data_IF_023808216588
#
_entry.id   IF_023808216588
#
_cell.length_a   1.000
_cell.length_b   1.000
_cell.length_c   1.000
_cell.angle_alpha   90.00
_cell.angle_beta   90.00
_cell.angle_gamma   90.00
#
_symmetry.space_group_name_H-M   'P 1'
#
loop_
_entity.id
_entity.type
_entity.pdbx_description
1 polymer ?
#
# COMPACT_ATOMS: atom_id res chain seq x y z
N UNK A 1 -9.37 17.33 -31.68
CA UNK A 1 -8.45 16.68 -31.62
C UNK A 1 -8.16 15.73 -30.76
N UNK A 2 -8.53 14.32 -31.00
CA UNK A 2 -8.95 12.87 -29.98
C UNK A 2 -7.19 12.67 -30.08
N UNK A 3 -6.69 12.79 -29.19
CA UNK A 3 -5.41 11.79 -28.92
C UNK A 3 -5.56 10.18 -29.05
N UNK A 4 -5.25 9.97 -29.71
CA UNK A 4 -5.40 8.37 -30.06
C UNK A 4 -4.41 7.53 -29.04
N UNK A 5 -4.84 6.82 -28.28
CA UNK A 5 -4.34 5.84 -27.75
C UNK A 5 -3.27 5.36 -28.52
N UNK A 6 -1.75 5.43 -28.31
CA UNK A 6 -0.32 4.55 -28.62
C UNK A 6 -0.32 3.70 -27.94
N UNK A 7 -0.09 2.67 -28.42
CA UNK A 7 -0.28 1.20 -27.69
C UNK A 7 1.30 0.99 -27.47
N UNK A 8 2.11 1.22 -28.47
CA UNK A 8 3.58 1.64 -28.17
C UNK A 8 4.01 1.59 -26.82
N UNK A 9 3.16 2.78 -26.49
CA UNK A 9 3.94 4.09 -25.55
C UNK A 9 3.03 3.19 -23.92
N UNK A 10 2.48 2.45 -24.30
CA UNK A 10 1.19 2.25 -22.85
C UNK A 10 1.95 0.27 -22.66
N UNK A 11 3.17 -0.07 -22.91
CA UNK A 11 3.94 -1.11 -22.73
C UNK A 11 4.42 -0.89 -20.86
N UNK A 12 3.56 -0.86 -20.19
CA UNK A 12 4.20 -0.38 -18.98
C UNK A 12 5.35 -1.57 -18.66
N UNK A 13 6.81 -1.50 -18.22
CA UNK A 13 7.41 -2.64 -18.38
C UNK A 13 7.68 -3.15 -17.38
N UNK A 14 7.17 -4.74 -17.30
CA UNK A 14 6.95 -5.35 -15.45
C UNK A 14 8.44 -5.85 -15.30
N UNK A 15 8.75 -5.44 -13.70
CA UNK A 15 9.83 -5.84 -13.55
C UNK A 15 10.09 -6.91 -13.94
N UNK A 16 11.55 -8.15 -14.02
CA UNK A 16 11.63 -9.18 -13.71
C UNK A 16 11.36 -10.14 -12.92
N UNK A 17 10.49 -11.04 -12.90
CA UNK A 17 10.17 -12.02 -11.51
C UNK A 17 11.68 -12.08 -10.92
N UNK A 18 11.32 -12.34 -9.26
CA UNK A 18 12.54 -12.63 -8.85
C UNK A 18 12.86 -13.97 -8.84
N UNK A 19 14.41 -14.50 -9.11
CA UNK A 19 14.64 -15.90 -8.79
C UNK A 19 13.99 -16.83 -7.97
N UNK A 20 13.67 -17.61 -8.08
CA UNK A 20 13.17 -18.80 -7.28
C UNK A 20 13.76 -19.37 -6.23
N UNK A 21 13.73 -19.35 -5.13
CA UNK A 21 14.49 -19.87 -3.94
C UNK A 21 14.08 -21.03 -4.01
N UNK A 22 15.39 -21.86 -3.61
CA UNK A 22 15.52 -23.47 -3.12
C UNK A 22 14.59 -23.74 -1.43
N UNK A 23 14.50 -25.36 -2.15
CA UNK A 23 13.27 -25.62 -0.57
C UNK A 23 14.12 -25.28 1.05
N UNK A 24 15.17 -25.28 0.81
CA UNK A 24 15.87 -25.16 1.82
C UNK A 24 16.32 -23.70 2.35
N UNK A 25 16.55 -22.86 1.34
CA UNK A 25 16.26 -21.12 1.41
C UNK A 25 14.86 -20.61 1.32
N UNK A 26 13.96 -21.20 1.21
CA UNK A 26 12.40 -21.25 1.63
C UNK A 26 11.96 -21.46 2.82
N UNK A 27 12.43 -22.59 3.60
CA UNK A 27 12.34 -22.81 5.10
C UNK A 27 13.41 -22.24 5.84
N UNK A 28 14.34 -21.90 5.60
CA UNK A 28 15.37 -20.87 6.00
C UNK A 28 14.62 -19.72 6.11
N UNK A 29 14.69 -18.71 5.33
CA UNK A 29 13.37 -17.45 5.56
C UNK A 29 12.65 -17.30 5.81
N UNK A 30 11.63 -18.39 6.06
CA UNK A 30 10.73 -18.43 6.92
C UNK A 30 10.57 -18.42 7.99
N UNK A 31 11.36 -19.74 8.68
CA UNK A 31 11.60 -19.92 9.76
C UNK A 31 12.47 -18.04 10.57
N UNK A 32 12.92 -17.72 10.03
CA UNK A 32 14.18 -16.25 10.23
C UNK A 32 12.82 -15.31 10.24
N UNK A 33 11.59 -15.29 9.67
CA UNK A 33 10.71 -14.17 9.34
C UNK A 33 9.78 -14.29 10.54
N UNK A 34 9.17 -15.37 10.81
CA UNK A 34 8.70 -15.66 12.07
C UNK A 34 9.22 -15.84 13.61
N UNK A 35 10.94 -16.10 13.77
CA UNK A 35 11.57 -15.39 14.41
C UNK A 35 11.18 -13.98 14.98
N UNK A 36 11.88 -13.15 13.92
CA UNK A 36 12.22 -11.62 13.67
C UNK A 36 10.59 -10.79 14.44
N UNK A 37 9.70 -11.48 13.59
CA UNK A 37 8.22 -10.99 14.00
C UNK A 37 7.97 -11.08 15.21
N UNK A 38 8.43 -12.14 16.02
CA UNK A 38 8.18 -12.26 17.57
C UNK A 38 9.31 -11.31 18.12
N UNK A 39 10.37 -11.29 17.51
CA UNK A 39 11.77 -10.11 18.55
C UNK A 39 11.41 -8.92 18.28
N UNK A 40 10.54 -8.50 17.42
CA UNK A 40 10.46 -7.06 16.88
C UNK A 40 8.96 -6.67 17.31
N UNK A 41 7.74 -7.52 18.02
CA UNK A 41 6.91 -7.54 18.88
C UNK A 41 5.95 -6.79 17.46
N UNK A 42 5.74 -7.82 16.22
CA UNK A 42 5.67 -6.98 15.04
C UNK A 42 4.32 -8.30 14.42
N UNK A 43 3.51 -7.90 13.64
CA UNK A 43 2.70 -8.48 12.76
C UNK A 43 2.82 -8.42 11.42
N UNK A 44 1.94 -9.86 10.55
CA UNK A 44 2.18 -8.96 9.08
C UNK A 44 1.08 -9.13 8.41
N UNK A 45 0.80 -7.94 7.64
CA UNK A 45 -0.27 -8.25 6.45
C UNK A 45 -0.05 -8.15 5.23
N UNK A 46 -0.66 -8.60 4.91
CA UNK A 46 -0.04 -9.23 3.24
C UNK A 46 -2.01 -8.85 2.64
N UNK A 47 -1.05 -8.24 1.48
CA UNK A 47 -2.81 -7.52 0.02
C UNK A 47 -2.75 -8.79 -0.67
N UNK A 48 -4.03 -9.16 -0.68
CA UNK A 48 -4.48 -10.24 -1.67
C UNK A 48 -3.71 -10.24 -3.67
N UNK A 49 -2.75 -9.63 -3.30
CA UNK A 49 -2.07 -9.32 -4.55
C UNK A 49 -0.30 -10.17 -4.24
N UNK A 50 -0.07 -10.41 -3.57
CA UNK A 50 1.09 -11.30 -2.79
C UNK A 50 1.04 -12.20 -2.94
N UNK A 51 3.08 -12.93 -3.54
CA UNK A 51 2.64 -14.00 -3.45
C UNK A 51 1.89 -15.02 -2.55
N UNK A 52 1.76 -16.50 -2.84
CA UNK A 52 1.17 -17.20 -1.94
C UNK A 52 1.87 -17.75 -0.57
N UNK A 53 3.01 -17.69 -0.54
CA UNK A 53 3.91 -18.13 0.38
C UNK A 53 3.81 -16.95 1.76
N UNK A 54 3.91 -15.85 1.09
CA UNK A 54 3.78 -14.32 1.85
C UNK A 54 2.15 -14.39 2.53
N UNK A 55 1.37 -14.65 1.60
CA UNK A 55 -0.04 -14.64 2.16
C UNK A 55 0.09 -15.63 3.42
N UNK A 56 0.27 -17.14 3.15
CA UNK A 56 0.55 -18.45 4.08
C UNK A 56 1.24 -18.04 5.38
N UNK A 57 2.77 -17.08 5.19
CA UNK A 57 3.09 -16.61 5.84
C UNK A 57 2.92 -15.60 6.99
N UNK A 58 1.83 -14.80 6.97
CA UNK A 58 0.99 -13.83 7.12
C UNK A 58 -0.11 -14.29 8.27
N UNK A 59 -0.92 -15.76 7.79
CA UNK A 59 -1.92 -16.36 8.42
C UNK A 59 -0.73 -17.24 9.56
N UNK A 60 -0.01 -17.65 8.98
CA UNK A 60 0.88 -18.62 10.01
C UNK A 60 1.22 -17.65 11.36
N UNK A 61 1.49 -16.39 10.84
CA UNK A 61 2.31 -15.55 12.19
C UNK A 61 0.87 -14.60 12.81
N UNK A 62 -0.23 -15.01 12.71
CA UNK A 62 -1.37 -14.19 13.19
C UNK A 62 -1.77 -12.97 12.64
N UNK A 63 -1.21 -13.35 11.75
CA UNK A 63 -1.32 -11.80 10.29
C UNK A 63 -2.61 -11.69 9.66
N UNK A 64 -2.60 -11.12 8.87
CA UNK A 64 -4.26 -11.25 7.69
C UNK A 64 -3.62 -10.92 6.55
N UNK A 65 -4.28 -11.37 5.77
CA UNK A 65 -4.48 -11.25 4.42
C UNK A 65 -6.05 -10.51 3.76
N UNK A 66 -6.07 -9.22 3.38
CA UNK A 66 -6.65 -8.45 3.24
C UNK A 66 -6.52 -7.12 2.27
N UNK A 67 -7.62 -6.66 1.93
CA UNK A 67 -7.55 -5.15 1.02
C UNK A 67 -6.91 -4.16 1.87
N UNK A 68 -6.27 -3.08 1.22
CA UNK A 68 -5.45 -1.87 1.91
C UNK A 68 -6.03 -1.18 2.90
N UNK A 69 -6.99 -1.19 3.19
CA UNK A 69 -7.66 -0.01 4.68
C UNK A 69 -8.32 -1.61 5.46
N UNK A 70 -8.31 -2.76 5.09
CA UNK A 70 -8.49 -3.48 6.39
C UNK A 70 -7.35 -3.93 6.83
N UNK A 71 -6.34 -3.90 5.77
CA UNK A 71 -4.88 -3.98 6.32
C UNK A 71 -4.67 -2.88 7.45
N UNK A 72 -4.49 -1.87 7.28
CA UNK A 72 -4.43 -0.15 7.97
C UNK A 72 -5.51 -0.35 9.16
N UNK A 73 -6.22 -0.83 9.06
CA UNK A 73 -7.14 -1.38 10.43
C UNK A 73 -7.08 -2.17 11.28
N UNK A 74 -6.63 -3.61 10.85
CA UNK A 74 -6.19 -4.84 11.46
C UNK A 74 -4.78 -3.96 12.38
N UNK A 75 -3.78 -3.35 11.81
CA UNK A 75 -2.71 -3.13 12.10
C UNK A 75 -3.06 -2.01 13.01
N UNK A 76 -4.05 -1.29 13.35
CA UNK A 76 -4.15 -0.15 14.16
C UNK A 76 -4.82 -1.16 15.56
N UNK A 77 -5.75 -2.32 15.60
CA UNK A 77 -6.47 -2.80 16.03
C UNK A 77 -5.50 -4.14 17.24
N UNK A 78 -4.31 -4.02 16.37
CA UNK A 78 -3.34 -5.17 16.54
C UNK A 78 -2.76 -4.48 18.05
N UNK A 79 -1.97 -5.53 19.09
CA UNK A 79 -1.36 -4.87 19.59
C UNK A 79 0.24 -4.60 19.66
N UNK A 80 0.62 -5.59 18.60
CA UNK A 80 2.17 -5.77 18.20
C UNK A 80 2.29 -4.22 18.27
N UNK A 81 3.66 -3.50 18.75
CA UNK A 81 4.17 -2.15 18.33
C UNK A 81 4.28 -1.81 16.69
N UNK A 82 4.70 -2.93 16.05
CA UNK A 82 5.14 -2.76 14.65
C UNK A 82 3.97 -3.45 14.01
N UNK A 83 3.98 -2.81 12.47
CA UNK A 83 3.08 -3.60 11.50
C UNK A 83 4.30 -3.73 10.09
N UNK A 84 4.57 -4.98 10.04
CA UNK A 84 4.68 -5.29 8.41
C UNK A 84 3.65 -5.31 7.51
N UNK A 85 4.14 -4.15 6.43
CA UNK A 85 2.59 -4.26 5.30
C UNK A 85 3.61 -4.92 4.09
N UNK A 86 3.09 -6.16 3.40
CA UNK A 86 2.97 -6.81 2.88
C UNK A 86 2.84 -6.62 1.39
N UNK A 87 2.80 -5.29 0.98
CA UNK A 87 2.28 -4.66 -0.03
C UNK A 87 2.84 -3.37 -0.32
N UNK A 88 2.05 -2.73 -1.58
CA UNK A 88 2.86 -1.53 -2.54
C UNK A 88 2.76 -0.07 -0.90
N UNK A 89 3.57 1.23 -1.58
CA UNK A 89 3.55 2.31 -0.54
C UNK A 89 2.59 3.28 0.06
N UNK A 90 1.80 3.44 -0.86
CA UNK A 90 0.28 3.85 -0.41
C UNK A 90 -0.53 3.26 1.24
N UNK A 91 -0.17 1.87 0.33
CA UNK A 91 -1.16 0.96 1.81
C UNK A 91 0.04 0.92 3.15
N UNK A 92 1.44 1.24 3.47
CA UNK A 92 2.15 1.43 4.27
C UNK A 92 2.03 2.47 4.94
N UNK A 93 1.89 3.77 3.75
CA UNK A 93 1.34 5.63 4.42
C UNK A 93 0.19 5.57 4.72
N UNK A 94 -1.20 4.60 4.71
CA UNK A 94 -2.13 4.69 4.91
C UNK A 94 -2.23 3.71 6.83
N UNK A 95 -1.43 2.98 6.91
CA UNK A 95 -1.64 2.29 8.33
C UNK A 95 -0.47 2.82 8.92
N UNK A 96 0.58 3.60 8.17
CA UNK A 96 0.95 4.80 9.28
C UNK A 96 -0.15 6.35 9.77
N UNK A 97 -0.96 6.61 8.79
CA UNK A 97 -1.53 7.28 9.10
C UNK A 97 -2.67 7.27 10.08
N UNK A 98 -3.39 5.83 10.22
CA UNK A 98 -4.02 5.31 11.36
C UNK A 98 -3.54 4.66 12.29
N UNK A 99 -2.07 4.49 12.27
CA UNK A 99 -1.52 4.15 13.51
C UNK A 99 -0.14 4.81 13.40
N UNK A 100 -0.33 6.53 13.88
CA UNK A 100 1.04 7.26 13.92
C UNK A 100 2.13 6.92 14.91
N UNK A 101 1.71 6.07 16.22
CA UNK A 101 2.29 5.52 17.16
C UNK A 101 3.03 4.16 16.53
N UNK A 102 2.64 3.29 15.93
CA UNK A 102 3.17 1.95 15.37
C UNK A 102 4.53 2.29 14.12
N UNK A 103 5.33 1.41 14.59
CA UNK A 103 6.44 1.21 13.50
C UNK A 103 5.70 0.78 12.03
N UNK A 104 5.83 1.31 11.20
CA UNK A 104 5.15 0.10 9.92
C UNK A 104 6.65 0.09 9.28
N UNK A 105 6.59 -1.45 8.34
CA UNK A 105 7.84 -1.26 7.70
C UNK A 105 7.41 -2.04 6.50
N UNK A 106 7.97 -1.54 5.51
CA UNK A 106 7.82 -2.50 4.17
C UNK A 106 9.01 -3.15 3.60
N UNK A 107 8.15 -4.09 2.90
CA UNK A 107 9.47 -5.00 2.49
C UNK A 107 10.84 -4.47 1.76
N UNK A 108 10.26 -3.37 0.66
CA UNK A 108 10.38 -2.40 -0.44
C UNK A 108 9.66 -1.27 -0.29
N UNK A 109 10.10 0.16 -0.39
CA UNK A 109 9.77 1.17 -0.70
C UNK A 109 9.26 1.31 -2.09
N UNK A 110 10.22 0.33 -3.01
CA UNK A 110 10.09 0.67 -4.60
C UNK A 110 8.55 0.34 -5.06
N UNK A 111 7.80 -0.69 -4.01
CA UNK A 111 6.80 -1.32 -4.28
C UNK A 111 6.11 -0.40 -4.44
N UNK A 112 5.93 0.19 -5.67
CA UNK A 112 4.82 1.80 -6.15
C UNK A 112 2.98 0.86 -6.58
N UNK A 113 2.50 1.64 -7.29
CA UNK A 113 1.09 1.70 -8.03
C UNK A 113 0.96 2.46 -9.07
N UNK A 114 1.07 2.06 -10.01
CA UNK A 114 1.24 2.95 -11.39
C UNK A 114 -0.22 3.77 -11.34
N UNK A 115 -0.91 3.84 -10.48
CA UNK A 115 -2.28 4.77 -10.28
C UNK A 115 -1.86 6.17 -9.58
N UNK A 116 -1.09 5.65 -8.16
CA UNK A 116 -0.18 6.61 -7.48
C UNK A 116 0.29 7.47 -8.23
N UNK A 117 1.45 6.59 -9.26
CA UNK A 117 2.40 7.82 -10.03
C UNK A 117 1.50 8.31 -10.81
N UNK A 118 0.93 7.88 -11.41
CA UNK A 118 -0.23 8.59 -12.38
C UNK A 118 -0.93 10.02 -11.50
N UNK A 119 -0.55 10.02 -10.32
CA UNK A 119 -1.13 11.34 -9.97
C UNK A 119 -0.49 12.20 -9.17
N UNK A 120 0.41 13.18 -9.49
CA UNK A 120 1.44 13.88 -9.01
C UNK A 120 1.04 15.06 -8.29
N UNK A 121 1.28 15.39 -7.22
CA UNK A 121 0.51 16.31 -6.41
C UNK A 121 0.35 17.46 -6.52
N UNK A 122 1.17 18.36 -7.00
CA UNK A 122 1.31 19.57 -7.75
C UNK A 122 0.84 19.76 -8.53
N UNK A 123 0.59 18.63 -9.66
CA UNK A 123 -0.60 19.01 -11.32
C UNK A 123 -1.96 19.07 -10.35
N UNK A 124 -2.20 17.89 -9.24
CA UNK A 124 -3.52 17.82 -8.57
C UNK A 124 -4.01 18.98 -8.14
N UNK A 125 -2.93 19.41 -7.29
CA UNK A 125 -3.43 21.02 -6.57
C UNK A 125 -3.53 22.00 -7.55
N UNK A 126 -2.44 21.66 -8.50
CA UNK A 126 -3.04 23.11 -9.36
C UNK A 126 -4.54 23.08 -10.41
N UNK A 127 -4.83 22.14 -10.33
CA UNK A 127 -6.36 21.59 -10.40
C UNK A 127 -7.37 21.92 -9.52
N UNK A 128 -7.18 21.64 -8.54
CA UNK A 128 -8.33 21.84 -7.35
C UNK A 128 -8.49 23.06 -7.13
N UNK A 129 -7.10 23.89 -7.39
CA UNK A 129 -7.44 25.49 -7.18
C UNK A 129 -7.77 26.19 -8.22
N UNK A 130 -7.93 25.15 -9.51
CA UNK A 130 -8.69 26.10 -10.48
C UNK A 130 -9.94 25.77 -10.28
N UNK A 131 -10.51 24.58 -9.57
CA UNK A 131 -11.86 24.71 -9.60
C UNK A 131 -11.98 24.55 -7.81
N UNK A 132 -12.53 25.80 -7.15
CA UNK A 132 -12.86 25.59 -5.53
C UNK A 132 -14.04 25.57 -5.70
N UNK A 133 -15.32 25.32 -6.72
CA UNK A 133 -16.42 25.21 -6.31
C UNK A 133 -17.00 23.34 -6.16
N UNK A 134 -15.76 22.57 -7.04
CA UNK A 134 -15.91 21.34 -6.83
C UNK A 134 -15.60 20.22 -6.03
N UNK A 135 -16.08 19.36 -5.40
CA UNK A 135 -16.20 18.49 -4.68
C UNK A 135 -15.00 17.50 -4.80
N UNK A 136 -13.95 17.70 -4.18
CA UNK A 136 -12.75 16.87 -4.38
C UNK A 136 -12.77 15.32 -3.64
N UNK A 137 -12.79 14.23 -4.48
CA UNK A 137 -12.85 12.88 -4.25
C UNK A 137 -11.45 12.50 -4.66
N UNK A 138 -10.47 11.63 -3.96
CA UNK A 138 -10.05 10.58 -4.16
C UNK A 138 -9.91 9.16 -3.50
N UNK A 139 -9.39 8.18 -4.56
CA UNK A 139 -9.48 7.09 -4.40
C UNK A 139 -8.20 6.17 -3.66
N UNK A 140 -8.64 5.43 -2.63
CA UNK A 140 -7.33 5.07 -1.74
C UNK A 140 -6.03 4.84 -2.29
N UNK A 141 -6.14 4.16 -3.65
CA UNK A 141 -4.66 4.11 -4.32
C UNK A 141 -4.00 4.89 -5.02
N UNK A 142 -3.94 6.31 -3.62
CA UNK A 142 -3.03 7.62 -3.93
C UNK A 142 -2.32 7.51 -3.01
N UNK A 143 -1.48 8.16 -3.14
CA UNK A 143 -0.46 8.93 -1.89
C UNK A 143 -0.76 9.96 -1.10
N UNK A 144 -0.29 9.73 0.36
CA UNK A 144 -0.43 10.35 1.25
C UNK A 144 -0.36 11.72 1.40
N UNK A 145 0.19 12.43 -0.04
CA UNK A 145 0.41 13.40 -0.21
C UNK A 145 -0.70 14.34 -0.89
N UNK A 146 -1.50 13.47 -1.62
CA UNK A 146 -2.34 13.68 -2.45
C UNK A 146 -3.69 13.49 -1.83
N UNK A 147 -3.69 12.79 -0.68
CA UNK A 147 -5.19 12.58 0.67
C UNK A 147 -4.79 13.67 1.54
N UNK A 148 -3.92 14.57 1.36
CA UNK A 148 -3.78 15.40 1.90
C UNK A 148 -4.38 17.01 1.45
N UNK A 149 -3.29 17.08 0.15
CA UNK A 149 -3.95 17.94 -0.50
C UNK A 149 -5.72 18.21 -0.94
N UNK A 150 -5.92 17.13 -1.22
CA UNK A 150 -7.52 17.10 -1.40
C UNK A 150 -8.66 17.54 -0.20
N UNK A 151 -7.73 17.06 1.25
CA UNK A 151 -8.58 17.76 2.09
C UNK A 151 -8.02 19.25 2.50
N UNK A 152 -7.36 20.10 2.29
CA UNK A 152 -6.82 21.56 1.88
C UNK A 152 -8.13 21.87 1.04
N UNK A 153 -8.02 21.46 0.14
CA UNK A 153 -8.84 22.48 -1.32
C UNK A 153 -10.47 22.70 -0.80
N UNK A 154 -11.74 22.18 0.31
CA UNK A 154 -12.74 22.21 0.58
C UNK A 154 -13.20 21.06 0.31
N UNK A 155 -14.53 20.89 0.93
CA UNK A 155 -15.77 19.70 0.56
C UNK A 155 -14.97 18.29 -0.15
N UNK A 156 -13.84 17.78 0.75
CA UNK A 156 -13.10 16.38 0.42
C UNK A 156 -14.07 15.42 0.87
N UNK A 157 -14.50 14.40 0.33
CA UNK A 157 -14.87 13.15 0.75
C UNK A 157 -13.81 12.01 0.05
N UNK A 158 -13.12 11.34 1.06
CA UNK A 158 -12.77 10.13 0.85
C UNK A 158 -13.66 9.12 0.34
N UNK A 159 -12.87 8.60 -1.12
CA UNK A 159 -13.91 7.56 -1.47
C UNK A 159 -13.50 5.99 -0.51
N UNK A 160 -14.04 6.08 0.55
CA UNK A 160 -14.43 4.62 1.02
C UNK A 160 -14.99 3.85 -0.30
N UNK A 161 -14.52 3.00 -0.45
CA UNK A 161 -15.34 1.49 -0.80
C UNK A 161 -16.69 0.83 0.17
N UNK A 162 -17.62 1.83 -0.34
CA UNK A 162 -18.48 1.00 0.59
C UNK A 162 -19.12 -0.10 0.06
N UNK A 163 -18.65 -1.42 0.57
CA UNK A 163 -18.97 -2.73 0.02
C UNK A 163 -20.54 -2.59 0.51
#
# INVERSE_FOLDING_TARGET
>A
MSVMFDPDTAIYPFPPKPTPLSIDEKAYYREKIKHLLKERNAVMAAHYYTDPEIQQLAEETGGCISDSLEMARFGARHPASTLLVAGVRFMGETAKILSPEKTILMPTLQAECSLDLGCPVEEFNAFCDAHPDHTVVVYANTSAAVKRAGRLGGNFKHCRRTY
#
